data_IF_862728468082
#
_entry.id   IF_862728468082
#
_cell.length_a   1.000
_cell.length_b   1.000
_cell.length_c   1.000
_cell.angle_alpha   90.00
_cell.angle_beta   90.00
_cell.angle_gamma   90.00
#
_symmetry.space_group_name_H-M   'P 1'
#
loop_
_entity.id
_entity.type
_entity.pdbx_description
1 polymer ?
#
# COMPACT_ATOMS: atom_id res chain seq x y z
N UNK A 1 -14.41 -7.14 28.66
CA UNK A 1 -13.30 -7.50 28.22
C UNK A 1 -12.53 -6.02 27.56
N UNK A 2 -11.28 -6.51 27.82
CA UNK A 2 -10.07 -5.56 27.43
C UNK A 2 -9.88 -5.73 25.69
N UNK A 3 -10.16 -5.40 25.15
CA UNK A 3 -9.47 -5.84 23.38
C UNK A 3 -8.54 -5.13 23.27
N UNK A 4 -6.95 -5.01 22.74
CA UNK A 4 -6.28 -4.77 22.79
C UNK A 4 -4.99 -5.46 21.35
N UNK A 5 -6.29 -5.43 19.88
CA UNK A 5 -5.38 -6.24 18.50
C UNK A 5 -6.07 -5.45 17.69
N UNK A 6 -6.35 -4.01 17.98
CA UNK A 6 -6.41 -3.13 17.08
C UNK A 6 -5.85 -3.26 15.48
N UNK A 7 -4.42 -3.79 15.72
CA UNK A 7 -3.93 -4.15 14.66
C UNK A 7 -3.90 -5.26 13.30
N UNK A 8 -4.64 -6.12 14.07
CA UNK A 8 -5.51 -7.02 13.49
C UNK A 8 -6.84 -6.35 12.88
N UNK A 9 -7.96 -6.01 14.16
CA UNK A 9 -8.90 -5.40 13.26
C UNK A 9 -9.42 -4.43 14.51
N UNK A 10 -10.42 -3.38 14.35
CA UNK A 10 -11.05 -2.74 14.59
C UNK A 10 -12.60 -2.95 14.63
N UNK A 11 -13.17 -2.18 15.84
CA UNK A 11 -14.62 -1.60 15.88
C UNK A 11 -14.82 -1.12 14.92
N UNK A 12 -16.22 -0.71 14.35
CA UNK A 12 -16.63 0.01 13.18
C UNK A 12 -17.13 1.11 14.22
N UNK A 13 -16.60 2.31 13.17
CA UNK A 13 -17.59 3.75 13.83
C UNK A 13 -18.87 3.62 13.68
N UNK A 14 -19.67 4.03 14.29
CA UNK A 14 -21.00 3.66 14.62
C UNK A 14 -21.32 4.51 13.20
N UNK A 15 -20.96 6.38 12.91
CA UNK A 15 -21.33 6.91 11.92
C UNK A 15 -20.56 6.28 10.61
N UNK A 16 -19.68 5.73 10.51
CA UNK A 16 -19.33 5.17 9.44
C UNK A 16 -20.03 3.45 8.83
N UNK A 17 -20.68 2.50 10.10
CA UNK A 17 -21.39 2.11 9.79
C UNK A 17 -22.83 2.02 9.20
N UNK A 18 -23.79 3.56 9.49
CA UNK A 18 -24.80 4.33 9.51
C UNK A 18 -24.57 4.49 7.88
N UNK A 19 -23.52 5.33 7.53
CA UNK A 19 -22.67 5.99 5.77
C UNK A 19 -23.01 4.79 5.28
N UNK A 20 -22.50 3.50 5.73
CA UNK A 20 -22.67 2.33 4.56
C UNK A 20 -24.18 1.92 4.41
N UNK A 21 -24.77 1.67 5.84
CA UNK A 21 -26.32 0.95 5.56
C UNK A 21 -27.04 2.35 4.29
N UNK A 22 -26.63 3.09 4.52
CA UNK A 22 -27.52 4.37 3.63
C UNK A 22 -26.85 4.37 2.46
N UNK A 23 -25.20 3.82 2.48
CA UNK A 23 -25.59 4.08 0.98
C UNK A 23 -25.76 2.81 -0.24
N UNK A 24 -25.82 1.38 0.69
CA UNK A 24 -26.32 0.14 0.32
C UNK A 24 -28.02 0.45 -0.03
N UNK A 25 -28.80 1.47 0.77
CA UNK A 25 -30.39 1.17 0.35
C UNK A 25 -30.45 2.52 -0.75
N UNK A 26 -29.63 3.57 -0.70
CA UNK A 26 -29.88 4.75 -1.44
C UNK A 26 -28.99 4.99 -3.01
N UNK A 27 -27.91 3.69 -3.25
CA UNK A 27 -27.42 3.24 -4.58
C UNK A 27 -27.20 1.98 -4.97
N UNK A 28 -28.43 1.38 -4.80
CA UNK A 28 -28.71 0.39 -5.58
C UNK A 28 -28.40 -0.31 -6.94
N UNK A 29 -28.13 0.74 -7.75
CA UNK A 29 -27.35 1.03 -8.90
C UNK A 29 -26.12 0.77 -9.50
N UNK A 30 -25.88 -0.18 -10.58
CA UNK A 30 -24.03 -0.43 -11.00
C UNK A 30 -23.76 0.65 -11.39
N UNK A 31 -22.55 1.21 -10.87
CA UNK A 31 -21.98 2.38 -11.38
C UNK A 31 -21.89 2.33 -13.08
N UNK A 32 -21.59 1.12 -13.86
CA UNK A 32 -21.48 1.50 -14.93
C UNK A 32 -22.86 1.10 -16.08
N UNK A 33 -23.52 1.04 -15.30
CA UNK A 33 -25.09 0.99 -16.00
C UNK A 33 -25.73 2.56 -16.53
N UNK A 34 -25.99 2.44 -17.66
CA UNK A 34 -26.18 3.65 -18.47
C UNK A 34 -27.89 4.39 -17.87
N UNK A 35 -28.52 3.16 -16.84
CA UNK A 35 -30.08 4.00 -16.20
C UNK A 35 -29.71 5.53 -14.88
N UNK A 36 -30.47 5.63 -14.61
CA UNK A 36 -30.31 6.93 -13.56
C UNK A 36 -29.79 6.50 -12.06
N UNK A 37 -30.09 5.18 -11.74
CA UNK A 37 -30.11 4.65 -10.80
C UNK A 37 -28.11 3.84 -11.36
N UNK A 38 -27.72 3.70 -11.87
CA UNK A 38 -26.33 3.53 -12.27
C UNK A 38 -25.52 4.98 -12.09
N UNK A 39 -26.13 6.15 -12.98
CA UNK A 39 -25.43 7.33 -12.87
C UNK A 39 -25.46 8.03 -11.38
N UNK A 40 -26.65 7.63 -10.90
CA UNK A 40 -26.17 8.55 -9.29
C UNK A 40 -25.75 7.28 -8.57
N UNK A 41 -25.59 6.25 -8.95
CA UNK A 41 -23.91 5.29 -8.08
C UNK A 41 -23.16 6.06 -8.55
N UNK A 42 -22.91 5.99 -10.07
CA UNK A 42 -21.46 6.72 -10.46
C UNK A 42 -21.29 8.07 -9.45
N UNK A 43 -22.28 8.67 -9.61
CA UNK A 43 -21.80 10.39 -9.02
C UNK A 43 -21.47 10.13 -7.20
N UNK A 44 -22.09 9.00 -6.79
CA UNK A 44 -21.44 9.08 -5.26
C UNK A 44 -20.48 8.08 -5.07
N UNK A 45 -19.74 7.47 -5.97
CA UNK A 45 -18.18 7.04 -5.99
C UNK A 45 -17.58 7.91 -5.97
N UNK A 46 -17.95 8.77 -7.11
CA UNK A 46 -16.66 10.04 -7.54
C UNK A 46 -16.39 10.82 -6.72
N UNK A 47 -17.57 11.40 -6.11
CA UNK A 47 -17.50 12.13 -4.58
C UNK A 47 -17.08 11.86 -3.70
N UNK A 48 -17.08 10.18 -3.54
CA UNK A 48 -16.41 9.58 -2.25
C UNK A 48 -14.62 9.50 -2.96
N UNK A 49 -14.78 8.98 -3.99
CA UNK A 49 -13.25 9.08 -4.59
C UNK A 49 -12.77 11.04 -4.68
N UNK A 50 -13.29 11.94 -4.56
CA UNK A 50 -12.47 12.95 -4.81
C UNK A 50 -12.20 13.43 -2.66
N UNK A 51 -13.31 13.22 -2.23
CA UNK A 51 -12.70 12.95 -0.94
C UNK A 51 -11.57 12.58 -0.18
N UNK A 52 -12.08 10.62 -0.99
CA UNK A 52 -10.06 10.07 -0.23
C UNK A 52 -9.11 10.50 -0.60
N UNK A 53 -9.02 11.52 -2.16
CA UNK A 53 -8.12 12.11 -2.85
C UNK A 53 -7.54 12.95 -1.78
N UNK A 54 -8.56 14.26 -1.94
CA UNK A 54 -8.12 15.25 -1.09
C UNK A 54 -7.66 14.88 0.45
N UNK A 55 -7.86 13.87 1.12
CA UNK A 55 -7.38 13.28 2.22
C UNK A 55 -5.91 12.73 1.80
N UNK A 56 -5.54 12.43 0.85
CA UNK A 56 -4.08 11.57 0.17
C UNK A 56 -3.41 12.36 -0.32
N UNK A 57 -3.75 13.49 -0.44
CA UNK A 57 -2.86 14.89 -1.29
C UNK A 57 -2.68 14.55 -2.87
N UNK A 58 -3.53 13.45 -2.92
CA UNK A 58 -3.62 12.89 -4.61
C UNK A 58 -4.72 13.23 -5.69
N UNK A 59 -4.12 13.34 -6.60
CA UNK A 59 -5.56 13.32 -8.18
C UNK A 59 -6.01 12.37 -8.02
N UNK A 60 -7.63 12.66 -7.86
CA UNK A 60 -8.45 11.11 -7.95
C UNK A 60 -8.49 10.15 -9.05
N UNK A 61 -7.54 10.19 -10.07
CA UNK A 61 -7.59 9.48 -10.98
C UNK A 61 -5.97 8.61 -10.40
N UNK A 62 -6.02 8.65 -9.22
CA UNK A 62 -4.58 8.53 -8.61
C UNK A 62 -4.89 7.02 -7.51
N UNK A 63 -6.26 7.43 -7.28
CA UNK A 63 -6.97 6.34 -6.60
C UNK A 63 -7.39 5.01 -6.50
N UNK A 64 -7.12 3.60 -6.43
CA UNK A 64 -7.21 2.92 -7.16
C UNK A 64 -8.06 1.77 -5.86
N UNK A 65 -9.03 1.26 -6.39
CA UNK A 65 -9.71 0.64 -4.74
C UNK A 65 -9.44 -0.73 -5.22
N UNK A 66 -9.83 -1.60 -4.19
CA UNK A 66 -9.13 -3.02 -4.39
C UNK A 66 -9.55 -3.66 -2.67
N UNK A 67 -9.66 -4.99 -3.42
CA UNK A 67 -10.62 -5.66 -2.39
C UNK A 67 -10.32 -5.92 -1.24
N UNK A 68 -8.75 -5.36 -0.90
CA UNK A 68 -8.04 -5.46 0.34
C UNK A 68 -6.64 -5.01 0.15
N UNK A 69 -5.75 -5.43 1.44
CA UNK A 69 -4.33 -4.56 1.56
C UNK A 69 -3.49 -5.62 0.62
N UNK A 70 -3.84 -7.25 0.43
CA UNK A 70 -2.81 -7.93 0.25
C UNK A 70 -3.30 -7.56 -1.49
N UNK A 71 -4.21 -7.66 -2.30
CA UNK A 71 -4.38 -6.68 -3.58
C UNK A 71 -3.49 -5.47 -4.17
N UNK A 72 -3.65 -4.72 -2.80
CA UNK A 72 -3.45 -3.80 -3.02
C UNK A 72 -1.94 -4.05 -2.93
N UNK A 73 -1.14 -4.55 -2.63
CA UNK A 73 0.56 -4.83 -2.01
C UNK A 73 0.72 -5.48 -3.26
N UNK A 74 0.07 -6.43 -4.03
CA UNK A 74 0.27 -6.94 -5.11
C UNK A 74 0.55 -6.03 -6.34
N UNK A 75 -0.54 -5.23 -6.39
CA UNK A 75 -0.27 -4.74 -7.82
C UNK A 75 0.51 -3.63 -7.37
N UNK A 76 0.69 -2.82 -6.49
CA UNK A 76 1.69 -1.66 -5.98
C UNK A 76 3.32 -2.09 -6.37
N UNK A 77 3.55 -3.43 -6.16
CA UNK A 77 5.29 -3.81 -5.93
C UNK A 77 5.53 -4.71 -7.01
N UNK A 78 4.15 -5.60 -7.40
CA UNK A 78 4.90 -5.87 -8.51
C UNK A 78 4.17 -4.85 -10.23
N UNK A 79 3.59 -4.43 -9.95
CA UNK A 79 3.12 -3.02 -10.76
C UNK A 79 4.33 -2.11 -11.38
N UNK A 80 5.14 -1.34 -9.93
CA UNK A 80 6.54 -0.58 -9.86
C UNK A 80 7.32 -1.62 -10.34
N UNK A 81 7.63 -2.77 -9.91
CA UNK A 81 8.58 -3.26 -10.79
C UNK A 81 8.66 -3.61 -12.15
N UNK A 82 7.66 -3.95 -12.56
CA UNK A 82 7.61 -3.98 -14.10
C UNK A 82 7.28 -3.08 -14.49
N UNK A 83 7.30 -1.51 -14.42
CA UNK A 83 7.72 -0.31 -14.51
C UNK A 83 8.99 0.08 -14.62
N UNK A 84 9.87 -0.24 -13.55
CA UNK A 84 10.93 -0.53 -13.89
C UNK A 84 12.12 -1.15 -14.51
N UNK A 85 11.43 -2.40 -14.43
CA UNK A 85 12.11 -3.72 -15.44
C UNK A 85 13.04 -3.27 -16.52
N UNK A 86 12.51 -2.19 -17.03
CA UNK A 86 13.31 -1.47 -18.60
C UNK A 86 14.70 -0.80 -17.97
N UNK A 87 15.06 -0.78 -16.77
CA UNK A 87 16.07 0.22 -15.76
C UNK A 87 17.25 -0.87 -15.04
N UNK A 88 16.25 -1.90 -14.36
CA UNK A 88 16.88 -2.71 -13.73
C UNK A 88 15.51 -3.74 -13.38
N UNK A 89 16.77 -4.30 -12.33
CA UNK A 89 15.95 -5.43 -11.69
C UNK A 89 16.12 -5.80 -10.50
N UNK A 90 16.76 -4.80 -9.50
CA UNK A 90 17.51 -5.25 -8.35
C UNK A 90 16.03 -4.28 -7.71
N UNK A 91 15.76 -5.18 -6.08
CA UNK A 91 15.05 -4.61 -5.16
C UNK A 91 15.26 -4.46 -3.81
N UNK A 92 15.20 -3.78 -3.47
CA UNK A 92 15.58 -3.93 -1.83
C UNK A 92 14.42 -3.71 -0.55
N UNK A 93 14.44 -4.66 0.09
CA UNK A 93 13.11 -4.71 0.85
C UNK A 93 13.55 -5.14 2.27
N UNK A 94 12.66 -4.95 3.50
CA UNK A 94 13.39 -6.06 4.83
C UNK A 94 12.89 -6.84 5.07
N UNK A 95 12.82 -7.74 6.12
CA UNK A 95 12.40 -9.02 7.05
C UNK A 95 11.28 -9.19 7.72
N UNK A 96 10.91 -7.62 8.24
CA UNK A 96 9.82 -7.25 8.65
C UNK A 96 8.29 -6.79 7.91
N UNK A 97 8.50 -7.29 6.68
CA UNK A 97 7.16 -6.92 5.66
C UNK A 97 6.74 -8.06 5.60
N UNK A 98 5.14 -7.40 5.84
CA UNK A 98 3.66 -8.61 5.68
C UNK A 98 3.90 -9.51 4.56
N UNK A 99 3.34 -10.63 5.24
CA UNK A 99 3.11 -11.94 3.81
C UNK A 99 2.84 -11.38 2.43
N UNK A 100 1.80 -10.59 2.34
CA UNK A 100 1.32 -9.79 1.31
C UNK A 100 2.23 -8.78 0.65
N UNK A 101 3.36 -8.40 1.17
CA UNK A 101 4.65 -8.17 0.25
C UNK A 101 5.61 -9.15 0.38
N UNK A 102 6.44 -9.46 1.33
CA UNK A 102 7.63 -10.50 1.04
C UNK A 102 6.73 -11.55 -0.34
N UNK A 103 5.65 -12.41 -0.12
CA UNK A 103 5.32 -13.42 -1.39
C UNK A 103 5.24 -12.48 -2.62
N UNK A 104 4.81 -10.97 -2.73
CA UNK A 104 4.99 -10.12 -4.24
C UNK A 104 6.47 -10.50 -4.25
N UNK A 105 7.46 -10.08 -3.11
CA UNK A 105 8.82 -10.17 -3.50
C UNK A 105 9.55 -11.51 -4.34
N UNK A 106 9.18 -12.70 -3.53
CA UNK A 106 9.37 -13.97 -4.10
C UNK A 106 8.72 -14.43 -5.13
N UNK A 107 7.67 -13.59 -5.51
CA UNK A 107 7.11 -14.30 -6.68
C UNK A 107 8.43 -13.35 -7.88
N UNK A 108 8.36 -12.16 -7.45
CA UNK A 108 9.23 -11.55 -8.51
C UNK A 108 10.95 -11.86 -8.68
N UNK A 109 11.37 -12.77 -7.61
CA UNK A 109 12.58 -13.40 -7.54
C UNK A 109 12.74 -14.42 -8.81
N UNK A 110 11.15 -15.55 -8.61
CA UNK A 110 10.83 -16.68 -9.26
C UNK A 110 10.67 -16.12 -10.97
N UNK A 111 10.90 -14.62 -11.73
CA UNK A 111 10.89 -13.75 -12.82
C UNK A 111 12.46 -12.95 -13.06
N UNK A 112 13.27 -13.83 -12.13
CA UNK A 112 14.67 -12.93 -12.56
C UNK A 112 14.78 -11.73 -11.71
N UNK A 113 14.11 -11.19 -10.84
CA UNK A 113 14.21 -10.09 -9.69
C UNK A 113 15.28 -10.29 -9.15
N UNK A 114 16.61 -9.27 -8.70
CA UNK A 114 17.10 -9.56 -7.52
C UNK A 114 16.53 -9.29 -6.41
N UNK A 115 16.25 -9.93 -5.02
CA UNK A 115 15.92 -9.13 -3.93
C UNK A 115 16.82 -9.31 -2.51
N UNK A 116 17.17 -8.13 -2.51
CA UNK A 116 17.85 -7.98 -0.91
C UNK A 116 17.26 -7.66 0.07
N UNK A 117 17.45 -7.76 1.14
CA UNK A 117 16.69 -7.86 2.65
C UNK A 117 17.73 -7.22 3.58
N UNK A 118 17.50 -5.39 3.38
CA UNK A 118 18.41 -4.62 4.35
C UNK A 118 18.31 -4.68 5.82
N UNK A 119 19.41 -4.67 6.39
CA UNK A 119 20.03 -4.80 7.49
C UNK A 119 19.13 -4.24 8.77
N UNK A 120 18.55 -4.92 9.52
CA UNK A 120 17.72 -3.92 10.56
C UNK A 120 18.53 -3.75 12.28
N UNK A 121 18.71 -2.23 12.36
CA UNK A 121 19.44 -2.41 13.77
C UNK A 121 18.56 -2.56 14.72
N UNK A 122 19.20 -2.75 16.28
CA UNK A 122 18.49 -3.26 17.34
C UNK A 122 17.51 -3.21 18.27
N UNK A 123 17.32 -1.54 17.82
CA UNK A 123 16.16 -1.06 17.96
C UNK A 123 14.79 -1.13 16.28
N UNK A 124 14.95 -2.21 16.20
CA UNK A 124 13.86 -2.31 14.96
C UNK A 124 13.88 -1.68 13.76
N UNK A 125 14.62 -0.66 13.81
CA UNK A 125 14.46 -0.11 12.73
C UNK A 125 16.05 -0.16 10.88
N UNK A 126 15.36 -0.08 10.22
CA UNK A 126 16.23 -0.45 9.00
C UNK A 126 17.30 0.35 9.23
N UNK A 127 18.59 -0.30 8.72
CA UNK A 127 19.73 0.70 9.08
C UNK A 127 20.20 1.54 7.47
N UNK A 128 20.11 2.83 7.52
CA UNK A 128 19.88 3.53 6.58
C UNK A 128 21.51 3.37 5.82
N UNK A 129 22.47 3.19 6.54
CA UNK A 129 23.93 3.36 6.03
C UNK A 129 23.71 1.80 5.45
N UNK A 130 23.34 0.93 5.40
CA UNK A 130 23.27 -0.66 4.98
C UNK A 130 22.48 0.10 3.39
N UNK A 131 20.99 -0.12 3.25
CA UNK A 131 20.20 1.03 2.38
C UNK A 131 20.99 1.74 1.30
N UNK A 132 21.93 2.84 2.16
CA UNK A 132 23.06 3.68 1.29
C UNK A 132 23.95 2.88 0.61
N UNK A 133 24.59 1.49 1.04
CA UNK A 133 25.34 0.74 0.96
C UNK A 133 25.13 -0.01 -0.13
N UNK A 134 23.71 -0.58 -0.39
CA UNK A 134 23.11 -1.50 -1.06
C UNK A 134 22.39 -1.10 -2.56
N UNK A 135 21.82 0.47 -2.58
CA UNK A 135 21.64 1.02 -3.36
C UNK A 135 22.41 0.96 -4.88
N UNK A 136 21.68 0.55 -5.62
CA UNK A 136 22.46 0.49 -6.97
C UNK A 136 21.94 0.92 -8.07
N UNK A 137 22.32 1.67 -9.09
CA UNK A 137 21.74 2.24 -10.15
C UNK A 137 20.96 1.38 -11.31
N UNK A 138 20.44 -0.04 -10.72
CA UNK A 138 19.59 -1.13 -11.47
C UNK A 138 18.35 -0.94 -10.38
N UNK A 139 18.68 -0.72 -9.33
CA UNK A 139 17.59 -0.64 -7.91
C UNK A 139 16.53 0.16 -8.45
N UNK A 140 15.36 -0.55 -8.81
CA UNK A 140 13.44 -0.53 -8.91
C UNK A 140 12.71 -0.12 -8.05
N UNK A 141 13.19 -0.82 -7.28
CA UNK A 141 12.00 -0.51 -6.39
C UNK A 141 12.50 -0.78 -4.99
N UNK A 142 12.51 -0.31 -3.53
CA UNK A 142 12.44 0.25 -2.27
C UNK A 142 11.31 -0.21 -1.66
N UNK A 143 10.98 -1.61 -0.94
CA UNK A 143 9.39 -1.80 -0.18
C UNK A 143 9.75 -1.66 1.32
N UNK A 144 9.63 -1.24 2.26
CA UNK A 144 9.43 -0.71 3.66
C UNK A 144 8.30 -0.86 3.93
N UNK A 145 7.70 -1.14 5.02
CA UNK A 145 6.49 -1.37 5.71
C UNK A 145 6.84 0.31 6.60
N UNK A 146 5.92 1.24 7.22
CA UNK A 146 6.31 2.22 7.09
C UNK A 146 6.17 2.25 9.25
N UNK A 147 5.10 1.21 9.37
CA UNK A 147 4.54 1.03 11.31
C UNK A 147 4.89 -0.82 11.18
N UNK A 148 5.08 -1.82 12.20
CA UNK A 148 5.25 -2.85 12.00
C UNK A 148 4.20 -2.97 12.81
N UNK A 149 3.20 -4.23 12.51
CA UNK A 149 1.95 -4.43 12.91
C UNK A 149 2.05 -5.15 14.20
N UNK A 150 3.52 -5.96 14.14
CA UNK A 150 3.39 -6.49 15.24
C UNK A 150 4.74 -6.00 16.17
N UNK A 151 5.41 -5.82 15.93
CA UNK A 151 6.31 -5.11 17.01
C UNK A 151 6.03 -3.45 16.97
N UNK A 152 5.01 -2.86 16.50
CA UNK A 152 4.66 -1.49 16.64
C UNK A 152 6.43 -0.21 16.34
N UNK A 153 7.14 -1.02 15.70
CA UNK A 153 8.03 -0.14 14.93
C UNK A 153 8.03 0.65 14.10
N UNK A 154 8.13 2.12 14.26
CA UNK A 154 8.10 2.91 13.57
C UNK A 154 9.54 3.28 12.58
N UNK A 155 9.01 3.01 11.11
CA UNK A 155 10.35 3.13 10.43
C UNK A 155 10.87 4.73 10.00
N UNK A 156 12.07 4.88 9.58
CA UNK A 156 12.43 6.15 9.12
C UNK A 156 12.07 6.55 7.54
N UNK A 157 10.68 6.57 7.54
CA UNK A 157 10.56 7.08 6.00
C UNK A 157 11.26 8.08 5.05
N UNK A 158 10.80 9.07 6.14
CA UNK A 158 11.14 10.22 5.64
C UNK A 158 13.01 10.49 5.00
N UNK A 159 13.99 9.68 6.20
CA UNK A 159 15.21 9.73 5.46
C UNK A 159 15.53 8.57 4.59
N UNK A 160 14.40 7.25 3.96
CA UNK A 160 14.76 6.70 3.57
C UNK A 160 14.26 7.63 2.19
N UNK A 161 13.39 8.01 2.15
CA UNK A 161 12.73 8.90 1.33
C UNK A 161 13.90 9.97 0.66
N UNK A 162 14.43 10.07 1.32
CA UNK A 162 15.83 11.42 1.07
C UNK A 162 16.78 10.95 0.76
N UNK A 163 16.90 9.35 0.57
CA UNK A 163 18.47 8.59 0.16
C UNK A 163 17.97 8.13 -1.46
N UNK A 164 16.51 8.17 -1.37
CA UNK A 164 16.24 7.58 -2.71
C UNK A 164 16.03 9.04 -3.80
N UNK A 165 16.37 10.26 -3.31
CA UNK A 165 16.04 11.51 -4.25
C UNK A 165 17.41 11.59 -4.56
N UNK A 166 18.36 10.82 -3.73
CA UNK A 166 20.16 11.41 -4.41
C UNK A 166 20.66 10.25 -5.55
#
# INVERSE_FOLDING_TARGET
MLYLDYSANTPVDEAVLQCFCEAERRYPGNANAHHQAGAAAKTAINEATRSIARCLGAPPAGIIYTSGASEANNLAVKGLAALGGATGRHILSTPLEHSSVSGSLEALQKQGYEVELLDILPDGTVDLADLKKRLRPDTVLVAVTAVDSELGVVQPIAEIAELLKA
#
